data_IF_024701735320
#
_entry.id   IF_024701735320
#
_cell.length_a   1.000
_cell.length_b   1.000
_cell.length_c   1.000
_cell.angle_alpha   90.00
_cell.angle_beta   90.00
_cell.angle_gamma   90.00
#
_symmetry.space_group_name_H-M   'P 1'
#
loop_
_entity.id
_entity.type
_entity.pdbx_description
1 polymer ?
#
# COMPACT_ATOMS: atom_id res chain seq x y z
N UNK A 1 -3.04 -5.98 46.40
CA UNK A 1 -2.46 -4.60 46.02
C UNK A 1 -2.09 -5.01 44.70
N UNK A 2 -2.34 -5.31 43.56
CA UNK A 2 -1.75 -5.18 42.06
C UNK A 2 -2.44 -4.69 41.20
N UNK A 3 -2.19 -3.22 40.76
CA UNK A 3 -2.76 -2.69 39.93
C UNK A 3 -2.54 -3.02 38.43
N UNK A 4 -3.58 -3.45 37.70
CA UNK A 4 -3.57 -3.56 36.65
C UNK A 4 -3.80 -1.96 35.22
N UNK A 5 -2.69 -2.11 34.90
CA UNK A 5 -2.50 -0.52 33.81
C UNK A 5 -2.98 -1.56 32.57
N UNK A 6 -4.53 -1.65 32.13
CA UNK A 6 -4.55 -1.01 30.74
C UNK A 6 -4.61 -0.14 30.16
N UNK A 7 -3.73 0.14 29.36
CA UNK A 7 -3.96 1.20 28.58
C UNK A 7 -4.62 0.72 27.40
N UNK A 8 -5.82 1.36 27.99
CA UNK A 8 -7.07 1.46 26.73
C UNK A 8 -6.65 2.77 25.95
N UNK A 9 -6.12 2.78 24.95
CA UNK A 9 -5.91 3.62 23.98
C UNK A 9 -7.57 3.87 23.70
N UNK A 10 -8.42 4.83 23.53
CA UNK A 10 -9.76 5.59 23.39
C UNK A 10 -9.53 5.58 21.61
N UNK A 11 -9.55 4.56 21.31
CA UNK A 11 -9.63 4.77 19.51
C UNK A 11 -11.32 5.60 19.55
N UNK A 12 -11.56 7.09 19.31
CA UNK A 12 -13.09 7.86 19.31
C UNK A 12 -14.12 6.33 18.60
N UNK A 13 -15.27 6.75 19.07
CA UNK A 13 -16.18 5.29 18.55
C UNK A 13 -16.69 6.12 17.45
N UNK A 14 -16.30 6.82 16.41
CA UNK A 14 -16.51 7.26 15.28
C UNK A 14 -16.07 7.13 14.08
N UNK A 15 -16.49 5.87 13.80
CA UNK A 15 -17.00 4.82 12.29
C UNK A 15 -16.03 3.58 12.63
N UNK A 16 -16.86 2.87 13.22
CA UNK A 16 -16.18 1.10 13.29
C UNK A 16 -16.45 0.46 12.31
N UNK A 17 -17.24 0.82 11.57
CA UNK A 17 -17.82 0.59 10.17
C UNK A 17 -17.36 0.30 8.95
N UNK A 18 -15.46 0.80 8.55
CA UNK A 18 -14.74 0.47 7.97
C UNK A 18 -14.25 -0.37 7.93
N UNK A 19 -14.27 -1.10 6.77
CA UNK A 19 -13.62 -2.99 6.92
C UNK A 19 -12.32 -2.39 6.54
N UNK A 20 -12.02 -1.79 6.10
CA UNK A 20 -10.32 -1.88 5.46
C UNK A 20 -9.62 -1.23 6.95
N UNK A 21 -10.41 -0.07 7.74
CA UNK A 21 -9.23 0.43 8.72
C UNK A 21 -9.78 -0.88 10.07
N UNK A 22 -11.01 -1.43 10.26
CA UNK A 22 -10.72 -2.47 11.01
C UNK A 22 -9.72 -3.67 10.97
N UNK A 23 -9.83 -3.71 9.70
CA UNK A 23 -9.13 -5.28 9.69
C UNK A 23 -7.37 -4.60 9.57
N UNK A 24 -7.15 -3.17 9.05
CA UNK A 24 -5.75 -2.67 9.44
C UNK A 24 -5.37 -2.75 10.70
N UNK A 25 -6.45 -2.39 11.96
CA UNK A 25 -6.31 -2.24 13.28
C UNK A 25 -5.54 -3.55 13.87
N UNK A 26 -6.13 -4.74 13.00
CA UNK A 26 -5.62 -6.06 14.44
C UNK A 26 -4.23 -6.23 13.06
N UNK A 27 -3.64 -5.56 12.31
CA UNK A 27 -1.69 -5.77 12.28
C UNK A 27 -1.15 -4.98 13.04
N UNK A 28 -2.02 -4.65 14.12
CA UNK A 28 -1.11 -2.92 15.19
C UNK A 28 0.11 -4.36 15.56
N UNK A 29 1.01 -3.88 15.76
CA UNK A 29 2.75 -4.86 16.75
C UNK A 29 2.72 -5.96 15.58
N UNK A 30 2.27 -6.18 14.17
CA UNK A 30 2.76 -6.85 13.60
C UNK A 30 4.24 -7.06 12.98
N UNK A 31 5.31 -7.51 13.22
CA UNK A 31 6.58 -7.01 12.84
C UNK A 31 6.74 -6.40 11.64
N UNK A 32 7.62 -5.88 10.98
CA UNK A 32 8.16 -5.45 10.14
C UNK A 32 9.12 -5.93 9.42
N UNK A 33 9.13 -6.96 8.16
CA UNK A 33 10.35 -7.65 7.62
C UNK A 33 10.21 -7.44 6.03
N UNK A 34 10.91 -7.20 5.51
CA UNK A 34 11.00 -6.80 4.18
C UNK A 34 11.59 -7.68 3.26
N UNK A 35 10.93 -8.05 1.89
CA UNK A 35 11.72 -9.48 1.11
C UNK A 35 10.71 -10.92 1.91
N UNK A 36 9.33 -10.69 2.23
CA UNK A 36 8.77 -11.63 2.95
C UNK A 36 7.96 -12.38 1.52
N UNK A 37 8.20 -11.75 0.56
CA UNK A 37 7.84 -12.87 -0.99
C UNK A 37 8.71 -13.56 -1.59
N UNK A 38 10.06 -12.90 -1.25
CA UNK A 38 11.47 -13.73 -2.11
C UNK A 38 11.46 -14.96 -1.75
N UNK A 39 11.09 -15.90 -0.81
CA UNK A 39 11.41 -17.01 -0.31
C UNK A 39 11.35 -18.41 -1.08
N UNK A 40 10.81 -17.92 -2.43
CA UNK A 40 10.79 -19.08 -3.40
C UNK A 40 11.62 -19.09 -4.43
N UNK A 41 12.50 -19.59 -5.32
CA UNK A 41 12.17 -19.52 -6.32
C UNK A 41 11.89 -19.30 -7.89
N UNK A 42 10.34 -19.88 -7.54
CA UNK A 42 9.53 -19.61 -8.74
C UNK A 42 8.49 -19.04 -8.05
N UNK A 43 7.94 -18.09 -8.80
CA UNK A 43 6.93 -17.27 -8.55
C UNK A 43 6.15 -17.54 -7.68
N UNK A 44 5.14 -17.36 -7.03
CA UNK A 44 4.30 -17.99 -6.29
C UNK A 44 3.00 -17.46 -5.39
N UNK A 45 2.09 -17.37 -5.21
CA UNK A 45 1.17 -16.60 -4.12
C UNK A 45 1.85 -16.98 -2.98
N UNK A 46 2.79 -16.08 -1.90
CA UNK A 46 3.05 -16.36 -0.50
C UNK A 46 1.65 -15.63 0.26
N UNK A 47 1.25 -16.03 1.26
CA UNK A 47 1.03 -15.62 2.55
C UNK A 47 1.11 -15.59 3.67
N UNK A 48 1.95 -14.54 4.48
CA UNK A 48 2.44 -14.44 5.61
C UNK A 48 1.75 -13.27 6.66
N UNK A 49 0.91 -13.61 7.61
CA UNK A 49 0.36 -12.59 8.34
C UNK A 49 1.44 -12.02 9.68
N UNK A 50 1.85 -13.07 9.92
CA UNK A 50 3.56 -12.74 10.94
C UNK A 50 4.14 -11.92 10.69
N UNK A 51 4.51 -11.27 9.41
CA UNK A 51 5.69 -10.61 8.66
C UNK A 51 5.08 -10.07 8.02
N UNK A 52 4.94 -8.72 8.10
CA UNK A 52 5.02 -7.81 6.48
C UNK A 52 5.80 -6.55 6.66
N UNK A 53 5.70 -6.29 4.99
CA UNK A 53 6.53 -4.51 5.12
C UNK A 53 5.27 -3.89 4.23
N UNK A 54 5.78 -2.74 3.85
CA UNK A 54 4.19 -1.52 3.97
C UNK A 54 3.21 -2.22 2.74
N UNK A 55 3.76 -2.87 1.24
CA UNK A 55 2.93 -3.22 0.70
C UNK A 55 2.00 -4.12 0.86
N UNK A 56 2.76 -5.32 1.38
CA UNK A 56 1.64 -6.15 1.71
C UNK A 56 1.14 -7.12 2.92
N UNK A 57 1.31 -5.49 3.92
CA UNK A 57 0.53 -5.34 4.91
C UNK A 57 -0.65 -5.08 4.16
N UNK A 58 -0.61 -3.57 3.22
CA UNK A 58 -2.14 -3.17 2.29
C UNK A 58 -2.75 -4.43 1.49
N UNK A 59 -2.09 -5.32 1.30
CA UNK A 59 -2.36 -6.04 -0.06
C UNK A 59 -3.60 -7.21 1.09
N UNK A 60 -2.93 -7.16 2.18
CA UNK A 60 -3.99 -8.75 2.65
C UNK A 60 -5.19 -7.63 3.84
N UNK A 61 -4.97 -6.39 4.09
CA UNK A 61 -6.15 -5.92 4.34
C UNK A 61 -7.17 -5.55 3.33
N UNK A 62 -6.97 -5.81 2.07
CA UNK A 62 -7.41 -5.01 1.31
C UNK A 62 -8.11 -6.56 0.44
N UNK A 63 -7.62 -7.72 0.58
CA UNK A 63 -8.00 -8.75 0.35
C UNK A 63 -8.85 -9.16 1.46
N UNK A 64 -8.74 -8.67 2.57
CA UNK A 64 -9.46 -9.49 3.84
C UNK A 64 -10.75 -8.58 3.71
N UNK A 65 -10.61 -7.36 3.16
CA UNK A 65 -12.01 -6.38 3.16
C UNK A 65 -12.59 -6.41 1.95
N UNK A 66 -12.44 -7.21 1.01
CA UNK A 66 -12.80 -7.13 -0.50
C UNK A 66 -13.44 -8.82 -0.64
N UNK A 67 -13.03 -10.00 0.46
CA UNK A 67 -13.24 -11.37 0.64
C UNK A 67 -14.76 -11.65 0.65
N UNK A 68 -15.64 -12.33 0.50
CA UNK A 68 -16.94 -12.68 0.31
C UNK A 68 -16.78 -13.52 2.41
N UNK A 69 -17.54 -12.84 3.24
CA UNK A 69 -18.02 -13.46 4.12
C UNK A 69 -18.92 -14.43 4.32
N UNK A 70 -18.76 -15.65 4.64
CA UNK A 70 -20.01 -16.93 4.77
C UNK A 70 -20.30 -17.11 6.00
N UNK A 71 -20.72 -17.11 6.70
CA UNK A 71 -20.86 -17.85 7.96
C UNK A 71 -20.51 -16.81 8.65
N UNK A 72 -20.37 -15.59 8.46
CA UNK A 72 -19.34 -15.00 9.94
C UNK A 72 -17.76 -14.67 9.13
N UNK A 73 -17.40 -16.00 8.35
CA UNK A 73 -15.81 -16.07 8.25
C UNK A 73 -15.72 -15.87 7.13
N UNK A 74 -14.21 -15.73 6.54
CA UNK A 74 -13.72 -15.38 5.15
C UNK A 74 -12.99 -17.28 4.90
N UNK A 75 -13.72 -17.34 3.83
CA UNK A 75 -12.57 -18.97 3.37
C UNK A 75 -11.32 -18.72 2.51
N UNK A 76 -10.28 -19.40 3.62
CA UNK A 76 -8.94 -19.40 2.76
C UNK A 76 -8.78 -19.80 1.47
N UNK A 77 -9.60 -20.04 0.75
CA UNK A 77 -9.67 -20.01 -1.17
C UNK A 77 -10.16 -18.92 -1.53
N UNK A 78 -11.10 -18.03 -0.83
CA UNK A 78 -12.03 -16.77 -1.05
C UNK A 78 -10.69 -15.89 -0.68
N UNK A 79 -9.78 -15.82 0.10
CA UNK A 79 -8.69 -14.86 0.09
C UNK A 79 -7.71 -15.04 -0.46
N UNK A 80 -7.40 -16.17 -1.09
CA UNK A 80 -6.28 -16.65 -1.46
C UNK A 80 -6.54 -15.71 -2.84
N UNK A 81 -7.70 -15.73 -3.68
CA UNK A 81 -8.31 -15.58 -4.67
C UNK A 81 -7.68 -14.24 -5.31
N UNK A 82 -8.84 -13.65 -4.24
CA UNK A 82 -8.71 -12.35 -3.74
C UNK A 82 -7.20 -11.47 -3.59
N UNK A 83 -6.55 -12.04 -2.93
CA UNK A 83 -4.95 -11.47 -2.81
C UNK A 83 -4.49 -11.73 -4.31
N UNK A 84 -4.35 -12.90 -4.87
CA UNK A 84 -3.79 -13.24 -6.16
C UNK A 84 -4.12 -12.21 -7.05
N UNK A 85 -5.78 -11.96 -7.01
CA UNK A 85 -6.02 -10.82 -8.07
C UNK A 85 -6.01 -9.34 -7.79
N UNK A 86 -5.36 -8.94 -6.89
CA UNK A 86 -4.24 -7.57 -5.94
C UNK A 86 -3.67 -7.94 -6.46
N UNK A 87 -2.37 -8.58 -6.17
CA UNK A 87 -1.12 -8.82 -6.53
C UNK A 87 -0.39 -9.08 -7.39
N UNK A 88 -1.36 -9.86 -8.46
CA UNK A 88 -0.88 -10.39 -9.34
C UNK A 88 -1.33 -9.34 -10.79
N UNK A 89 -0.63 -9.30 -11.88
CA UNK A 89 -1.69 -8.48 -12.78
C UNK A 89 -2.47 -9.47 -13.59
N UNK A 90 -3.70 -8.62 -13.72
CA UNK A 90 -5.07 -9.27 -14.46
C UNK A 90 -5.09 -11.10 -13.46
N UNK A 91 -4.60 -10.82 -12.44
CA UNK A 91 -4.86 -11.89 -10.58
C UNK A 91 -3.97 -13.23 -11.58
N UNK A 92 -3.40 -13.29 -12.59
CA UNK A 92 -2.14 -14.40 -13.46
C UNK A 92 -1.16 -14.04 -12.89
N UNK A 93 -0.64 -15.42 -12.00
CA UNK A 93 0.76 -16.03 -11.82
C UNK A 93 1.49 -16.42 -12.72
N UNK A 94 2.08 -15.71 -13.47
CA UNK A 94 3.69 -16.12 -14.57
C UNK A 94 4.81 -15.25 -14.47
N UNK A 95 5.31 -16.11 -13.25
CA UNK A 95 6.63 -15.18 -12.91
C UNK A 95 7.05 -14.09 -12.63
N UNK A 96 8.11 -13.84 -11.96
CA UNK A 96 8.09 -12.50 -11.23
C UNK A 96 7.24 -11.40 -11.40
N UNK A 97 7.76 -11.13 -12.80
CA UNK A 97 7.41 -10.14 -13.53
C UNK A 97 5.87 -9.66 -13.85
N UNK A 98 5.16 -10.71 -13.50
CA UNK A 98 4.05 -10.80 -13.48
C UNK A 98 2.91 -10.10 -11.64
N UNK A 99 3.63 -9.72 -11.17
CA UNK A 99 3.86 -9.18 -9.84
C UNK A 99 4.11 -8.33 -10.34
N UNK A 100 3.10 -6.91 -9.39
CA UNK A 100 2.77 -5.74 -9.96
C UNK A 100 3.73 -4.77 -8.48
N UNK A 101 4.87 -4.35 -9.00
CA UNK A 101 6.43 -4.30 -8.12
C UNK A 101 6.03 -2.77 -7.95
N UNK A 102 5.64 -1.76 -9.05
CA UNK A 102 5.20 -0.91 -9.25
C UNK A 102 3.68 -0.32 -8.67
N UNK A 103 3.62 0.24 -7.36
CA UNK A 103 2.33 0.87 -7.52
C UNK A 103 1.51 1.79 -8.34
N UNK A 104 1.89 2.49 -8.99
CA UNK A 104 1.61 2.81 -10.72
C UNK A 104 0.47 1.66 -11.32
N UNK A 105 0.98 0.80 -11.61
CA UNK A 105 0.33 -0.75 -12.61
C UNK A 105 -0.49 -1.21 -11.22
N UNK A 106 -0.25 -1.53 -10.01
CA UNK A 106 -0.80 -1.79 -9.00
C UNK A 106 -2.46 -1.18 -8.51
N UNK A 107 -2.34 0.25 -9.40
CA UNK A 107 -3.45 0.43 -9.04
C UNK A 107 -3.92 0.56 -10.23
N UNK A 108 -3.60 0.74 -11.18
CA UNK A 108 -3.80 0.45 -12.98
C UNK A 108 -4.74 -1.07 -12.86
N UNK A 109 -4.13 -1.93 -12.50
CA UNK A 109 -5.00 -3.27 -12.17
C UNK A 109 -5.74 -2.86 -11.02
N UNK A 110 -5.95 -2.41 -10.15
CA UNK A 110 -7.84 -2.46 -8.87
C UNK A 110 -8.38 -1.86 -9.75
N UNK A 111 -7.82 -0.28 -10.02
CA UNK A 111 -9.55 0.13 -10.94
C UNK A 111 -10.00 -0.46 -12.07
N UNK A 112 -9.01 -1.20 -13.14
CA UNK A 112 -9.40 -1.58 -13.97
C UNK A 112 -10.49 -2.80 -14.00
N UNK A 113 -10.03 -3.66 -12.77
CA UNK A 113 -10.68 -4.77 -12.30
C UNK A 113 -11.66 -4.65 -10.74
N UNK A 114 -11.95 -3.28 -10.58
CA UNK A 114 -12.90 -2.39 -9.70
C UNK A 114 -12.99 -2.80 -8.06
N UNK A 115 -11.59 -3.48 -7.96
CA UNK A 115 -11.23 -3.33 -6.44
C UNK A 115 -11.01 -2.08 -5.79
N UNK A 116 -11.06 -0.82 -6.35
CA UNK A 116 -10.68 0.77 -5.94
C UNK A 116 -11.17 1.13 -6.86
N UNK A 117 -11.22 2.36 -6.42
CA UNK A 117 -11.01 4.39 -7.01
C UNK A 117 -10.46 4.97 -6.48
N UNK A 118 -10.01 6.01 -7.69
CA UNK A 118 -8.35 6.54 -7.74
C UNK A 118 -9.70 8.20 -6.89
N UNK A 119 -9.34 8.47 -5.42
CA UNK A 119 -9.68 9.14 -5.14
C UNK A 119 -9.11 10.79 -5.43
N UNK A 120 -8.27 10.72 -5.51
CA UNK A 120 -7.25 11.55 -5.82
C UNK A 120 -7.61 12.24 -7.34
N UNK A 121 -7.59 11.30 -8.23
CA UNK A 121 -8.39 11.70 -9.68
C UNK A 121 -9.25 12.42 -10.05
N UNK A 122 -9.96 12.57 -8.93
CA UNK A 122 -11.88 13.05 -8.53
C UNK A 122 -11.18 14.46 -8.10
N UNK A 123 -10.58 14.21 -6.98
CA UNK A 123 -10.67 15.42 -6.20
C UNK A 123 -9.65 16.69 -6.33
N UNK A 124 -7.67 16.41 -6.64
CA UNK A 124 -6.99 16.90 -6.62
C UNK A 124 -6.73 17.52 -8.14
N UNK A 125 -6.08 18.89 -8.70
CA UNK A 125 -6.18 19.32 -9.58
C UNK A 125 -4.52 18.73 -9.96
N UNK A 126 -3.55 18.67 -8.86
CA UNK A 126 -2.17 18.67 -9.22
C UNK A 126 -1.73 17.04 -9.69
N UNK A 127 -1.46 16.84 -10.57
CA UNK A 127 -0.93 15.64 -11.88
C UNK A 127 1.23 15.34 -11.69
N UNK A 128 1.55 14.72 -11.89
CA UNK A 128 2.70 14.14 -11.96
C UNK A 128 2.74 13.07 -13.27
N UNK A 129 3.97 13.21 -13.90
CA UNK A 129 4.04 12.72 -15.21
C UNK A 129 4.91 11.66 -14.61
N UNK A 130 4.87 10.41 -15.04
CA UNK A 130 5.84 9.22 -14.72
C UNK A 130 6.93 9.72 -15.02
N UNK A 131 7.84 8.58 -14.86
CA UNK A 131 8.60 8.45 -15.54
C UNK A 131 9.40 6.90 -14.39
N UNK A 132 8.94 6.32 -15.16
CA UNK A 132 9.92 5.36 -14.21
C UNK A 132 11.21 4.42 -14.95
N UNK A 133 12.39 3.75 -14.53
CA UNK A 133 13.21 2.68 -14.69
C UNK A 133 13.94 2.30 -13.39
N UNK A 134 13.57 2.45 -12.46
CA UNK A 134 14.10 2.02 -11.01
C UNK A 134 14.99 0.96 -11.46
N UNK A 135 13.98 -0.44 -11.38
CA UNK A 135 14.05 -1.61 -11.18
C UNK A 135 15.17 -2.28 -12.21
N UNK A 136 14.59 -1.94 -13.56
CA UNK A 136 15.74 -2.17 -14.79
C UNK A 136 17.41 -1.73 -14.58
N UNK A 137 17.53 0.12 -13.95
CA UNK A 137 18.22 0.09 -13.64
C UNK A 137 19.23 -0.02 -12.67
N UNK A 138 18.24 -0.79 -11.39
CA UNK A 138 19.52 -0.81 -10.63
C UNK A 138 18.92 -2.51 -10.39
N UNK A 139 19.38 -3.76 -10.93
CA UNK A 139 18.51 -5.04 -11.16
C UNK A 139 19.59 -6.07 -9.72
N UNK A 140 20.82 -5.56 -9.59
CA UNK A 140 21.28 -5.96 -8.59
C UNK A 140 21.15 -6.05 -7.01
N UNK A 141 19.95 -5.25 -7.09
CA UNK A 141 18.63 -4.74 -5.91
C UNK A 141 17.95 -5.72 -5.79
N UNK A 142 17.34 -7.23 -6.51
CA UNK A 142 16.61 -7.78 -7.02
C UNK A 142 16.92 -9.09 -7.49
N UNK A 143 16.86 -9.88 -6.09
CA UNK A 143 16.64 -11.53 -6.46
C UNK A 143 16.86 -11.96 -7.63
N UNK A 144 15.81 -12.50 -8.11
CA UNK A 144 14.58 -12.66 -9.30
C UNK A 144 15.27 -11.72 -10.82
N UNK A 145 16.21 -10.42 -10.68
CA UNK A 145 16.59 -9.74 -11.64
C UNK A 145 17.61 -9.73 -12.04
N UNK A 146 18.29 -9.83 -11.23
CA UNK A 146 20.07 -9.75 -10.54
C UNK A 146 20.83 -10.57 -12.20
N UNK A 147 20.68 -11.81 -12.31
CA UNK A 147 21.26 -13.32 -13.44
C UNK A 147 19.62 -13.43 -14.31
N UNK A 148 18.36 -12.38 -14.35
CA UNK A 148 18.06 -12.37 -15.39
C UNK A 148 17.39 -11.69 -16.28
N UNK A 149 18.63 -11.73 -17.56
CA UNK A 149 18.16 -10.75 -18.62
C UNK A 149 16.53 -10.47 -18.92
N UNK A 150 15.91 -11.61 -19.22
CA UNK A 150 14.29 -11.97 -19.50
C UNK A 150 13.64 -10.99 -18.88
N UNK A 151 14.49 -11.35 -16.97
CA UNK A 151 12.86 -10.65 -16.30
C UNK A 151 13.35 -9.27 -16.46
N UNK A 152 14.41 -8.28 -16.44
CA UNK A 152 15.03 -7.19 -17.04
C UNK A 152 14.57 -6.55 -18.06
N UNK A 153 14.29 -7.22 -18.65
CA UNK A 153 13.67 -6.85 -20.32
C UNK A 153 12.43 -6.90 -20.44
N UNK A 154 11.36 -7.59 -19.32
CA UNK A 154 10.00 -7.97 -19.05
C UNK A 154 9.84 -6.70 -18.19
N UNK A 155 10.79 -5.87 -17.44
CA UNK A 155 10.80 -4.83 -16.41
C UNK A 155 10.64 -3.49 -16.78
N UNK A 156 11.54 -3.64 -17.81
CA UNK A 156 11.73 -2.06 -19.03
C UNK A 156 10.52 -2.41 -20.30
N UNK A 157 9.92 -3.20 -20.43
CA UNK A 157 9.13 -2.90 -21.09
C UNK A 157 7.94 -2.64 -20.16
N UNK A 158 7.74 -2.84 -19.23
CA UNK A 158 6.26 -2.51 -18.10
C UNK A 158 6.56 -1.06 -17.52
N UNK A 159 7.89 -0.64 -17.65
CA UNK A 159 8.03 0.82 -16.88
C UNK A 159 7.89 1.48 -18.04
N UNK A 160 7.99 1.37 -19.44
CA UNK A 160 7.80 2.00 -20.54
C UNK A 160 6.63 2.31 -20.60
N UNK A 161 5.50 1.07 -20.57
CA UNK A 161 4.27 1.50 -20.95
C UNK A 161 3.60 1.66 -19.75
N UNK A 162 4.13 2.20 -18.64
CA UNK A 162 3.30 2.95 -17.30
C UNK A 162 3.92 4.68 -17.46
N UNK A 163 5.41 4.57 -17.89
CA UNK A 163 5.96 6.52 -18.43
C UNK A 163 5.45 7.08 -19.06
N UNK A 164 5.24 7.95 -18.90
CA UNK A 164 4.53 9.22 -19.24
C UNK A 164 3.10 9.37 -19.54
N UNK A 165 2.32 8.18 -18.27
CA UNK A 165 0.81 8.56 -17.67
C UNK A 165 1.33 9.63 -16.83
N UNK A 166 -0.01 10.79 -16.53
CA UNK A 166 -0.47 11.08 -15.51
C UNK A 166 -1.30 11.44 -14.78
N UNK A 167 -0.63 11.16 -13.45
CA UNK A 167 -1.60 10.64 -12.06
C UNK A 167 -2.07 12.11 -11.25
N UNK A 168 -3.04 11.98 -10.63
CA UNK A 168 -3.61 13.29 -9.89
C UNK A 168 -2.36 12.48 -8.52
N UNK A 169 -2.56 13.98 -8.15
CA UNK A 169 -1.49 13.29 -6.51
C UNK A 169 -1.68 14.61 -5.67
N UNK A 170 -1.88 14.34 -4.18
CA UNK A 170 -1.70 15.56 -3.44
C UNK A 170 -0.21 16.28 -2.87
N UNK A 171 0.46 17.00 -3.67
CA UNK A 171 1.67 18.09 -3.55
C UNK A 171 1.52 18.10 -2.01
N UNK A 172 2.51 17.78 -1.26
CA UNK A 172 2.93 17.55 0.38
C UNK A 172 2.64 19.07 1.06
N UNK A 173 2.54 19.80 0.13
CA UNK A 173 2.99 21.36 1.05
C UNK A 173 1.26 21.74 0.81
N UNK A 174 0.51 21.00 0.16
CA UNK A 174 -0.93 21.56 0.06
C UNK A 174 -2.02 20.41 1.22
N UNK A 175 -1.39 19.21 1.81
CA UNK A 175 -1.92 18.82 2.74
C UNK A 175 -1.97 19.50 4.05
N UNK A 176 -2.96 19.10 4.90
CA UNK A 176 -3.20 20.05 6.09
C UNK A 176 -3.03 18.60 7.11
N UNK A 177 -3.07 18.85 8.07
CA UNK A 177 -2.85 17.87 9.13
C UNK A 177 -3.99 17.44 9.66
N UNK A 178 -5.32 17.80 8.90
CA UNK A 178 -6.78 17.71 9.11
C UNK A 178 -6.80 16.63 8.06
N UNK A 179 -6.36 16.36 6.98
CA UNK A 179 -6.42 15.95 5.76
C UNK A 179 -7.43 16.92 4.79
N UNK A 180 -8.45 15.66 4.02
CA UNK A 180 -9.01 16.72 2.97
C UNK A 180 -10.81 16.03 3.53
N UNK A 181 -11.54 17.09 3.53
CA UNK A 181 -12.75 15.83 3.83
C UNK A 181 -13.46 14.63 3.19
N UNK A 182 -12.82 14.76 1.89
CA UNK A 182 -12.49 13.43 1.15
C UNK A 182 -12.02 12.19 1.15
N UNK A 183 -11.35 12.85 2.11
CA UNK A 183 -10.01 11.47 2.74
C UNK A 183 -11.02 11.17 3.92
N UNK A 184 -10.94 9.40 3.75
CA UNK A 184 -12.05 8.72 5.20
C UNK A 184 -10.98 7.45 5.53
N UNK A 185 -11.25 7.35 6.47
CA UNK A 185 -10.66 6.15 7.79
C UNK A 185 -10.74 5.21 6.39
N UNK A 186 -9.33 4.45 7.18
CA UNK A 186 -9.25 3.64 5.82
C UNK A 186 -8.61 3.56 4.19
N UNK A 187 -8.80 4.25 3.62
CA UNK A 187 -8.58 4.75 2.27
C UNK A 187 -7.02 4.59 2.39
N UNK A 188 -6.57 4.19 1.06
CA UNK A 188 -5.09 3.74 1.25
C UNK A 188 -4.30 4.88 0.50
N UNK A 189 -3.34 4.87 1.39
CA UNK A 189 -2.59 6.21 0.93
C UNK A 189 -1.13 5.50 0.81
N UNK A 190 -0.94 5.86 -0.65
CA UNK A 190 0.41 5.97 -1.60
C UNK A 190 1.00 6.78 -1.22
N UNK A 191 2.50 7.46 -0.91
CA UNK A 191 3.24 8.29 -0.32
C UNK A 191 4.21 8.26 -1.86
N UNK A 192 4.18 9.26 -2.04
CA UNK A 192 4.64 9.60 -3.67
C UNK A 192 6.15 10.29 -3.66
N UNK A 193 7.27 10.16 -4.61
CA UNK A 193 8.55 10.06 -3.95
C UNK A 193 9.17 11.12 -5.38
N UNK A 194 10.44 11.76 -5.43
CA UNK A 194 11.54 12.01 -6.13
C UNK A 194 12.27 11.43 -6.23
N UNK A 195 12.74 10.16 -5.86
CA UNK A 195 13.98 9.00 -5.91
C UNK A 195 13.64 8.86 -7.66
N UNK A 196 14.66 8.97 -8.57
CA UNK A 196 14.68 8.78 -10.05
C UNK A 196 14.11 7.86 -10.46
N UNK A 197 12.64 7.48 -11.15
CA UNK A 197 12.84 6.33 -11.43
C UNK A 197 11.39 5.26 -11.11
N UNK A 198 11.20 5.96 -9.80
CA UNK A 198 10.21 5.65 -9.14
C UNK A 198 9.05 6.25 -8.81
N UNK A 199 7.68 5.77 -8.23
CA UNK A 199 6.40 6.78 -8.32
C UNK A 199 6.28 6.53 -6.82
N UNK A 200 6.09 5.75 -6.59
CA UNK A 200 6.03 5.64 -4.78
C UNK A 200 6.56 4.54 -3.95
N UNK A 201 7.06 5.27 -2.65
CA UNK A 201 8.13 4.57 -1.74
C UNK A 201 7.49 4.30 -0.31
N UNK A 202 5.69 3.98 -0.32
CA UNK A 202 5.77 3.39 1.07
C UNK A 202 4.33 3.70 0.84
N UNK A 203 3.43 2.78 1.42
CA UNK A 203 2.19 2.45 1.92
C UNK A 203 1.21 2.23 2.96
N UNK A 204 0.13 2.91 3.09
CA UNK A 204 -0.30 2.74 4.74
C UNK A 204 -1.32 2.48 4.45
N UNK A 205 -2.68 2.70 4.93
CA UNK A 205 -4.28 3.73 5.76
C UNK A 205 -4.33 4.44 6.27
N UNK A 206 -5.13 5.64 5.59
CA UNK A 206 -5.67 6.57 6.58
C UNK A 206 -6.35 6.38 7.79
N UNK A 207 -6.03 7.16 8.94
CA UNK A 207 -6.22 6.54 10.20
C UNK A 207 -7.18 8.02 10.90
N UNK A 208 -7.75 8.70 11.21
CA UNK A 208 -8.53 9.64 11.65
C UNK A 208 -8.32 9.58 13.50
N UNK A 209 -7.27 10.50 14.29
CA UNK A 209 -7.40 10.33 15.48
C UNK A 209 -7.77 12.08 16.14
N UNK A 210 -9.06 11.87 17.01
CA UNK A 210 -9.11 13.56 17.11
C UNK A 210 -9.39 14.53 16.14
N UNK A 211 -9.70 13.65 15.12
CA UNK A 211 -9.78 14.97 13.60
C UNK A 211 -8.35 14.79 12.49
N UNK A 212 -7.87 14.78 13.26
CA UNK A 212 -5.89 14.58 12.81
C UNK A 212 -5.93 13.33 11.88
N UNK A 213 -5.07 13.80 10.82
CA UNK A 213 -5.00 12.33 9.69
C UNK A 213 -3.77 11.79 9.78
N UNK A 214 -3.83 10.37 10.14
CA UNK A 214 -2.50 10.07 10.93
C UNK A 214 -2.59 8.88 9.59
N UNK A 215 -1.38 7.50 9.86
CA UNK A 215 -0.97 6.32 9.07
C UNK A 215 -1.06 5.62 9.85
N UNK A 216 -1.73 4.37 9.62
CA UNK A 216 -1.74 3.41 10.40
C UNK A 216 -0.63 2.36 9.20
N UNK A 217 0.53 2.17 9.46
CA UNK A 217 1.46 1.52 8.32
C UNK A 217 2.23 0.48 9.02
N UNK A 218 2.76 -0.50 8.10
CA UNK A 218 4.36 -1.01 8.13
C UNK A 218 5.16 -0.13 8.64
N UNK A 219 6.20 0.06 9.55
CA UNK A 219 7.17 0.78 9.95
C UNK A 219 8.59 0.45 9.74
N UNK A 220 9.12 0.73 8.74
CA UNK A 220 10.75 -0.34 8.84
C UNK A 220 11.31 0.27 10.17
N UNK A 221 11.13 1.85 10.33
CA UNK A 221 11.62 2.39 11.68
C UNK A 221 11.21 1.84 13.00
N UNK A 222 10.14 1.30 13.08
CA UNK A 222 9.57 0.98 14.52
C UNK A 222 9.62 -0.45 14.41
N UNK A 223 9.76 -1.01 13.06
CA UNK A 223 9.87 -2.57 13.46
C UNK A 223 9.16 -3.23 13.41
N UNK A 224 7.34 -2.72 13.39
CA UNK A 224 6.17 -2.84 13.12
C UNK A 224 4.87 -2.03 12.31
N UNK A 225 3.83 -2.83 12.15
CA UNK A 225 2.90 -2.05 12.22
C UNK A 225 2.04 -1.13 13.50
N UNK A 226 2.07 0.00 12.82
CA UNK A 226 1.68 1.21 13.71
C UNK A 226 0.66 2.27 13.56
N UNK A 227 -0.23 3.10 14.32
CA UNK A 227 -0.19 4.50 13.86
C UNK A 227 0.98 5.02 13.86
N UNK A 228 1.06 6.60 13.15
CA UNK A 228 1.64 6.96 13.45
C UNK A 228 1.99 8.38 14.10
N UNK A 229 2.76 8.54 15.19
CA UNK A 229 2.90 9.11 15.82
C UNK A 229 2.17 10.82 15.31
N UNK A 230 2.61 11.16 14.76
CA UNK A 230 2.53 12.66 13.81
C UNK A 230 1.85 12.39 13.00
N UNK A 231 0.54 13.61 12.40
CA UNK A 231 0.40 14.04 11.65
C UNK A 231 0.82 13.15 9.98
N UNK A 232 0.25 12.41 9.33
CA UNK A 232 0.66 12.31 7.92
C UNK A 232 1.30 13.20 7.11
N UNK A 233 0.80 14.37 6.80
CA UNK A 233 1.77 15.80 6.12
C UNK A 233 2.69 16.58 7.19
N UNK A 234 3.17 15.82 8.50
CA UNK A 234 4.34 16.21 9.13
C UNK A 234 5.34 15.18 8.91
N UNK A 235 4.43 14.00 8.26
CA UNK A 235 5.87 12.46 8.27
C UNK A 235 5.89 12.90 6.37
N UNK A 236 5.23 13.59 6.21
CA UNK A 236 5.63 14.00 4.20
C UNK A 236 6.39 15.12 4.35
N UNK A 237 6.59 16.03 5.46
CA UNK A 237 6.96 17.18 5.57
C UNK A 237 8.94 16.93 5.51
N UNK A 238 9.29 15.86 6.62
CA UNK A 238 10.09 15.45 7.42
C UNK A 238 11.12 15.00 6.50
N UNK A 239 10.40 13.83 5.58
CA UNK A 239 11.01 13.14 4.11
C UNK A 239 11.29 14.38 2.82
N UNK A 240 12.76 14.58 2.94
CA UNK A 240 13.06 15.11 1.58
C UNK A 240 12.77 14.37 -0.31
N UNK A 241 12.27 13.08 0.29
CA UNK A 241 12.14 11.93 -1.24
C UNK A 241 10.58 11.99 -1.01
N UNK A 242 10.20 12.35 0.06
CA UNK A 242 8.67 12.53 -0.36
C UNK A 242 7.86 13.71 -0.82
N UNK A 243 6.92 13.43 -1.83
CA UNK A 243 6.43 14.43 -2.25
C UNK A 243 4.94 14.88 -2.48
N UNK A 244 4.69 13.72 -1.86
CA UNK A 244 2.58 14.24 -1.77
C UNK A 244 2.03 12.55 -1.60
N UNK A 245 0.75 12.58 -1.61
CA UNK A 245 -0.27 11.22 -1.69
C UNK A 245 -0.54 11.04 -2.67
N UNK A 246 -1.14 9.64 -2.93
CA UNK A 246 -2.51 9.10 -3.90
C UNK A 246 -3.28 8.71 -2.54
N UNK A 247 -4.28 8.82 -2.79
CA UNK A 247 -5.29 8.31 -2.31
C UNK A 247 -6.35 7.26 -3.06
N UNK A 248 -6.33 6.31 -2.70
CA UNK A 248 -7.22 5.42 -3.28
C UNK A 248 -8.12 4.36 -2.13
N UNK A 249 -9.47 3.99 -2.64
CA UNK A 249 -10.59 3.86 -1.78
C UNK A 249 -11.17 2.25 -2.10
N UNK A 250 -11.37 1.27 -1.20
CA UNK A 250 -12.05 0.24 -1.78
C UNK A 250 -13.29 0.05 -2.36
N UNK A 251 -13.83 -0.46 -3.44
CA UNK A 251 -15.11 -0.27 -4.35
C UNK A 251 -15.96 -1.93 -4.09
#
# INVERSE_FOLDING_TARGET
MFCTLAIALSVSAQETDNAMLKYGLNFLKTPYVAHTLEVNEEEKLVVNFDEVDCTTFVEYVLALALSPVKNGTIDNADYARTLQSIRYRDGKINGYTSRLHYIADWVNNGVRHGFMEDVTAANSPDTVRLSLNFMSTHPKAYKHLESSPENISKIEEIEKSLSGQLFHYIPKNKLPDEGFGWIKDGDIIAITTNIPGLDVVHLGLACYEKGVLKLLHASSTQKMVVVSQEPLAQMLKRNKKFTGIRVLRIK
#
